data_IF_764753705875
#
_entry.id   IF_764753705875
#
_cell.length_a   1.000
_cell.length_b   1.000
_cell.length_c   1.000
_cell.angle_alpha   90.00
_cell.angle_beta   90.00
_cell.angle_gamma   90.00
#
_symmetry.space_group_name_H-M   'P 1'
#
loop_
_entity.id
_entity.type
_entity.pdbx_description
1 polymer ?
#
# COMPACT_ATOMS: atom_id res chain seq x y z
N UNK A 1 5.73 -58.93 37.66
CA UNK A 1 5.26 -57.91 37.97
C UNK A 1 6.13 -56.57 37.45
N UNK A 2 6.42 -56.39 36.29
CA UNK A 2 7.29 -55.79 35.84
C UNK A 2 6.82 -54.27 35.07
N UNK A 3 6.96 -53.06 35.39
CA UNK A 3 6.28 -52.16 35.15
C UNK A 3 7.31 -51.56 33.57
N UNK A 4 6.59 -50.92 32.95
CA UNK A 4 6.92 -50.52 31.24
C UNK A 4 7.64 -49.01 32.26
N UNK A 5 9.24 -49.46 31.72
CA UNK A 5 9.44 -47.71 31.05
C UNK A 5 9.27 -47.05 29.95
N UNK A 6 8.09 -46.56 30.20
CA UNK A 6 7.80 -45.75 28.49
C UNK A 6 9.01 -44.12 28.38
N UNK A 7 9.73 -44.69 27.45
CA UNK A 7 10.79 -43.53 26.77
C UNK A 7 9.98 -42.16 26.65
N UNK A 8 10.14 -41.36 27.75
CA UNK A 8 9.65 -40.22 27.24
C UNK A 8 10.45 -39.33 25.83
N UNK A 9 10.01 -39.13 24.84
CA UNK A 9 10.51 -38.08 23.49
C UNK A 9 10.66 -37.55 24.24
N UNK A 10 12.01 -36.20 24.15
CA UNK A 10 12.60 -35.47 24.32
C UNK A 10 11.99 -34.36 23.04
N UNK A 11 11.31 -33.98 23.36
CA UNK A 11 10.52 -33.07 22.85
C UNK A 11 10.95 -31.74 22.43
N UNK A 12 12.15 -31.14 21.94
CA UNK A 12 12.81 -29.81 22.19
C UNK A 12 12.35 -28.91 22.63
N UNK A 13 12.64 -28.21 23.45
CA UNK A 13 11.92 -26.80 24.25
C UNK A 13 11.73 -25.89 23.16
N UNK A 14 10.75 -25.81 22.65
CA UNK A 14 10.24 -24.47 21.60
C UNK A 14 10.44 -22.80 22.09
N UNK A 15 10.44 -23.03 24.05
CA UNK A 15 10.83 -22.07 24.41
C UNK A 15 12.09 -21.58 24.22
N UNK A 16 13.14 -22.67 24.49
CA UNK A 16 14.48 -22.90 24.53
C UNK A 16 14.84 -22.13 22.92
N UNK A 17 14.22 -22.27 22.08
CA UNK A 17 14.69 -22.23 20.93
C UNK A 17 14.69 -20.51 20.56
N UNK A 18 13.30 -20.54 21.33
CA UNK A 18 12.80 -18.37 20.63
C UNK A 18 13.60 -17.80 21.47
N UNK A 19 14.07 -18.03 22.56
CA UNK A 19 15.03 -17.17 23.64
C UNK A 19 15.73 -16.14 23.16
N UNK A 20 16.86 -16.47 21.83
CA UNK A 20 17.68 -15.63 21.85
C UNK A 20 17.37 -14.61 20.67
N UNK A 21 15.89 -14.96 20.07
CA UNK A 21 15.29 -14.10 19.34
C UNK A 21 14.57 -13.11 20.35
N UNK A 22 14.27 -13.92 21.25
CA UNK A 22 13.35 -12.65 21.91
C UNK A 22 14.31 -11.81 22.57
N UNK A 23 15.47 -12.23 23.39
CA UNK A 23 16.84 -11.30 23.74
C UNK A 23 17.04 -10.41 22.83
N UNK A 24 17.48 -10.80 21.85
CA UNK A 24 17.77 -9.56 20.67
C UNK A 24 16.95 -8.83 19.96
N UNK A 25 15.96 -9.30 20.29
CA UNK A 25 14.32 -8.00 20.04
C UNK A 25 14.09 -7.57 21.49
N UNK A 26 14.37 -7.40 22.60
CA UNK A 26 14.26 -7.12 23.94
C UNK A 26 15.44 -5.96 24.30
N UNK A 27 16.16 -6.17 23.43
CA UNK A 27 17.47 -5.51 23.33
C UNK A 27 17.03 -3.71 23.59
N UNK A 28 17.78 -2.98 24.89
CA UNK A 28 16.80 -1.91 24.91
C UNK A 28 18.16 -1.03 23.55
N UNK A 29 17.20 0.08 23.00
CA UNK A 29 17.73 1.00 22.05
C UNK A 29 17.37 2.27 22.22
N UNK A 30 17.70 3.41 21.53
CA UNK A 30 17.40 4.85 21.56
C UNK A 30 16.05 4.88 20.86
N UNK A 31 15.24 6.05 21.25
CA UNK A 31 13.78 5.94 20.68
C UNK A 31 13.72 6.71 19.69
N UNK A 32 14.85 7.61 19.47
CA UNK A 32 14.88 8.78 18.34
C UNK A 32 14.62 8.61 16.95
N UNK A 33 14.92 7.37 16.43
CA UNK A 33 14.76 6.70 14.98
C UNK A 33 13.35 6.74 14.77
N UNK A 34 12.27 5.84 16.12
CA UNK A 34 10.71 5.54 15.97
C UNK A 34 9.73 7.63 16.05
N UNK A 35 10.63 7.96 17.23
CA UNK A 35 10.19 9.16 17.43
C UNK A 35 10.27 10.47 15.81
N UNK A 36 11.14 10.21 15.05
CA UNK A 36 11.07 10.84 14.20
C UNK A 36 10.57 10.43 13.06
N UNK A 37 10.19 8.95 12.72
CA UNK A 37 9.54 8.24 12.29
C UNK A 37 8.29 8.48 12.66
N UNK A 38 7.55 8.87 13.48
CA UNK A 38 6.32 9.67 14.15
C UNK A 38 5.99 10.86 13.52
N UNK A 39 6.85 11.88 14.11
CA UNK A 39 7.07 13.03 13.06
C UNK A 39 6.72 13.14 11.81
N UNK A 40 7.50 12.41 11.04
CA UNK A 40 7.30 12.18 9.27
C UNK A 40 6.00 11.54 8.83
N UNK A 41 5.61 10.47 9.51
CA UNK A 41 4.42 9.95 9.15
C UNK A 41 3.26 10.99 9.63
N UNK A 42 3.06 11.59 10.62
CA UNK A 42 2.22 12.55 10.69
C UNK A 42 2.56 13.77 10.01
N UNK A 43 3.42 14.23 10.09
CA UNK A 43 3.38 15.58 9.13
C UNK A 43 3.42 15.54 7.46
N UNK A 44 3.41 13.96 7.20
CA UNK A 44 2.83 13.27 5.71
C UNK A 44 1.84 13.86 5.27
N UNK A 45 1.13 13.02 6.52
CA UNK A 45 -0.76 12.77 6.41
C UNK A 45 -1.07 14.31 6.58
N UNK A 46 -0.58 14.68 7.68
CA UNK A 46 -1.58 16.67 7.60
C UNK A 46 -1.24 17.38 6.19
N UNK A 47 0.02 17.09 5.74
CA UNK A 47 0.35 16.89 4.22
C UNK A 47 -0.86 17.06 3.06
N UNK A 48 -1.27 15.67 3.63
CA UNK A 48 -1.66 15.15 2.54
C UNK A 48 -3.15 15.31 2.83
N UNK A 49 -3.93 15.50 3.79
CA UNK A 49 -5.08 16.15 4.48
C UNK A 49 -5.43 17.76 3.77
N UNK A 50 -4.62 18.63 4.09
CA UNK A 50 -4.25 19.37 3.08
C UNK A 50 -4.47 19.64 1.56
N UNK A 51 -3.87 18.44 0.68
CA UNK A 51 -3.76 18.35 -0.81
C UNK A 51 -5.20 17.62 -1.05
N UNK A 52 -6.05 16.72 -0.18
CA UNK A 52 -7.46 16.29 -0.13
C UNK A 52 -8.11 17.76 -0.80
N UNK A 53 -8.20 19.02 0.31
CA UNK A 53 -9.25 20.23 0.59
C UNK A 53 -8.86 20.65 -0.28
N UNK A 54 -7.41 21.24 -1.06
CA UNK A 54 -6.61 22.20 -1.70
C UNK A 54 -7.10 21.26 -3.16
N UNK A 55 -7.30 20.40 -3.62
CA UNK A 55 -7.86 19.37 -5.38
C UNK A 55 -9.28 19.03 -4.76
N UNK A 56 -10.16 19.55 -3.78
CA UNK A 56 -11.54 19.18 -3.88
C UNK A 56 -11.79 17.74 -4.12
N UNK A 57 -10.85 16.66 -3.00
CA UNK A 57 -10.96 15.40 -3.50
C UNK A 57 -12.13 15.12 -2.58
N UNK A 58 -12.39 15.36 -1.45
CA UNK A 58 -13.13 15.03 -0.52
C UNK A 58 -14.53 15.12 -1.62
N UNK A 59 -14.98 16.14 -1.78
CA UNK A 59 -16.19 16.00 -2.50
C UNK A 59 -16.15 15.16 -3.61
N UNK A 60 -15.10 15.13 -4.76
CA UNK A 60 -15.00 14.51 -5.77
C UNK A 60 -15.25 12.79 -5.38
N UNK A 61 -14.96 12.37 -4.35
CA UNK A 61 -14.49 11.31 -4.17
C UNK A 61 -15.93 10.68 -3.54
N UNK A 62 -16.22 11.42 -2.42
CA UNK A 62 -17.50 10.82 -1.31
C UNK A 62 -18.60 11.64 -1.78
N UNK A 63 -18.84 13.17 -2.11
CA UNK A 63 -20.26 13.82 -1.78
C UNK A 63 -20.83 13.83 -3.30
N UNK A 64 -19.98 13.82 -4.65
CA UNK A 64 -20.26 13.89 -5.82
C UNK A 64 -20.71 12.71 -6.25
N UNK A 65 -19.99 11.42 -6.38
CA UNK A 65 -20.82 9.88 -6.80
C UNK A 65 -21.66 9.60 -5.64
N UNK A 66 -23.22 9.59 -6.48
CA UNK A 66 -23.89 8.52 -5.94
C UNK A 66 -24.05 6.83 -5.52
N UNK A 67 -22.94 6.36 -6.08
CA UNK A 67 -22.92 5.36 -6.06
C UNK A 67 -21.41 4.68 -5.48
N UNK A 68 -20.90 4.20 -4.83
CA UNK A 68 -19.66 3.75 -3.85
C UNK A 68 -19.05 2.59 -4.19
N UNK A 69 -18.16 2.26 -4.55
CA UNK A 69 -17.62 0.56 -4.84
C UNK A 69 -17.33 -0.16 -3.62
N UNK A 70 -18.04 -0.63 -2.37
CA UNK A 70 -17.83 -1.27 -1.63
C UNK A 70 -16.68 -2.63 -1.55
N UNK A 71 -16.02 -2.67 -0.02
CA UNK A 71 -14.82 -4.01 0.00
C UNK A 71 -15.98 -5.05 0.38
N UNK A 72 -15.77 -6.35 0.31
CA UNK A 72 -16.34 -7.16 0.48
C UNK A 72 -16.18 -7.59 2.01
N UNK A 73 -17.63 -7.44 2.20
CA UNK A 73 -18.13 -7.46 4.01
C UNK A 73 -18.02 -6.04 4.48
N UNK A 74 -18.04 -4.67 3.74
CA UNK A 74 -17.86 -3.25 4.00
C UNK A 74 -18.92 -2.60 3.46
N UNK A 75 -20.09 -3.12 2.88
CA UNK A 75 -20.95 -2.89 2.45
C UNK A 75 -22.15 -1.59 3.33
N UNK A 76 -21.96 -1.93 5.04
CA UNK A 76 -22.73 -0.80 5.82
C UNK A 76 -21.66 0.35 5.70
N UNK A 77 -20.53 0.30 5.05
CA UNK A 77 -19.77 1.70 5.51
C UNK A 77 -20.24 2.50 4.05
N UNK A 78 -20.77 3.90 4.69
CA UNK A 78 -20.94 4.47 3.61
C UNK A 78 -20.73 5.86 4.06
N UNK A 79 -20.60 7.25 2.69
CA UNK A 79 -20.24 8.43 3.53
C UNK A 79 -20.93 9.38 4.90
N UNK A 80 -20.51 9.97 5.33
CA UNK A 80 -21.21 11.00 5.96
C UNK A 80 -22.01 11.76 5.10
N UNK A 81 -23.58 12.22 5.68
CA UNK A 81 -23.89 13.42 4.60
C UNK A 81 -22.96 14.72 4.83
N UNK A 82 -22.68 15.97 4.09
CA UNK A 82 -22.39 17.18 4.24
C UNK A 82 -23.70 17.29 5.37
N UNK A 83 -22.55 18.50 6.35
CA UNK A 83 -20.93 19.20 6.20
C UNK A 83 -20.40 18.14 7.10
N UNK A 84 -20.91 16.86 7.76
CA UNK A 84 -20.42 15.67 8.80
C UNK A 84 -19.08 15.13 8.03
N UNK A 85 -19.07 14.64 6.71
CA UNK A 85 -17.68 14.22 6.02
C UNK A 85 -16.65 15.26 5.78
N UNK A 86 -16.89 15.76 5.95
CA UNK A 86 -15.81 17.47 6.25
C UNK A 86 -14.94 17.58 8.05
N UNK A 87 -15.92 17.56 8.39
CA UNK A 87 -15.56 17.52 10.06
C UNK A 87 -14.68 16.22 10.36
N UNK A 88 -15.05 14.76 9.96
CA UNK A 88 -14.55 13.83 9.69
C UNK A 88 -13.05 13.61 9.20
N UNK A 89 -13.09 14.53 8.09
CA UNK A 89 -11.69 14.83 7.62
C UNK A 89 -10.59 15.43 8.32
N UNK A 90 -11.33 16.82 8.68
CA UNK A 90 -10.85 17.59 9.73
C UNK A 90 -10.10 16.69 11.09
N UNK A 91 -10.89 15.72 11.38
CA UNK A 91 -10.02 14.58 12.98
C UNK A 91 -9.34 14.06 12.00
N UNK A 92 -9.13 13.84 10.70
CA UNK A 92 -7.81 13.18 10.22
C UNK A 92 -6.65 13.99 10.30
N UNK A 93 -6.92 15.09 10.00
CA UNK A 93 -6.09 16.12 10.05
C UNK A 93 -5.17 16.77 11.50
N UNK A 94 -6.38 16.68 11.69
CA UNK A 94 -5.93 17.00 13.68
C UNK A 94 -5.57 15.96 13.96
N UNK A 95 -5.96 14.92 13.85
CA UNK A 95 -4.89 13.80 14.54
C UNK A 95 -3.94 13.91 14.32
N UNK A 96 -3.41 13.62 12.91
CA UNK A 96 -2.53 13.43 12.04
C UNK A 96 -1.25 14.64 12.99
N UNK A 97 -1.75 15.88 12.58
CA UNK A 97 -0.85 16.98 13.97
C UNK A 97 -0.42 16.29 14.93
N UNK A 98 -1.71 15.64 15.94
CA UNK A 98 -0.92 15.26 17.15
C UNK A 98 -0.20 14.22 17.54
N UNK A 99 -0.53 13.05 16.35
CA UNK A 99 0.44 11.70 16.28
C UNK A 99 1.67 13.00 15.92
N UNK A 100 2.17 13.91 15.27
CA UNK A 100 3.27 14.95 14.52
C UNK A 100 4.02 15.12 15.82
N UNK A 101 3.09 15.94 16.93
CA UNK A 101 3.52 16.65 18.16
C UNK A 101 4.11 15.45 19.05
N UNK A 102 3.17 14.64 18.86
CA UNK A 102 3.41 13.01 19.79
C UNK A 102 2.54 13.63 21.51
N UNK A 103 1.36 14.26 20.75
CA UNK A 103 0.92 15.32 22.33
C UNK A 103 -1.02 13.96 21.95
N UNK A 104 -1.04 13.71 23.64
CA UNK A 104 -1.84 12.67 23.82
C UNK A 104 -1.97 11.38 22.37
N UNK A 105 -0.69 10.53 22.59
CA UNK A 105 -0.62 10.06 21.07
C UNK A 105 -0.67 8.63 21.29
N UNK A 106 -1.50 8.06 22.24
CA UNK A 106 -2.20 6.70 22.39
C UNK A 106 -3.57 7.21 22.08
N UNK A 107 -4.32 8.11 22.46
CA UNK A 107 -5.33 8.61 21.73
C UNK A 107 -5.26 8.59 20.08
N UNK A 108 -4.60 9.61 20.08
CA UNK A 108 -4.44 10.34 18.70
C UNK A 108 -3.81 9.72 17.29
N UNK A 109 -3.13 8.61 18.15
CA UNK A 109 -3.15 7.27 16.76
C UNK A 109 -4.48 6.38 16.85
N UNK A 110 -5.06 5.80 17.89
CA UNK A 110 -6.18 5.19 17.22
C UNK A 110 -7.20 6.08 16.56
N UNK A 111 -7.34 7.14 17.03
CA UNK A 111 -8.56 8.37 16.44
C UNK A 111 -7.91 8.20 14.94
N UNK A 112 -6.66 8.32 14.62
CA UNK A 112 -6.25 8.94 13.63
C UNK A 112 -6.47 7.00 12.32
N UNK A 113 -5.99 6.32 13.00
CA UNK A 113 -6.29 4.76 12.33
C UNK A 113 -7.50 4.65 12.20
N UNK A 114 -8.59 4.87 12.98
CA UNK A 114 -9.90 4.05 12.65
C UNK A 114 -10.77 5.69 11.72
N UNK A 115 -10.24 6.99 11.73
CA UNK A 115 -11.11 7.81 10.45
C UNK A 115 -10.18 7.45 9.58
N UNK A 116 -8.72 7.26 9.31
CA UNK A 116 -8.21 6.84 7.87
C UNK A 116 -9.01 5.97 7.57
N UNK A 117 -8.77 4.98 8.05
CA UNK A 117 -9.19 3.38 8.06
C UNK A 117 -11.13 3.19 7.60
N UNK A 118 -11.64 4.34 7.87
CA UNK A 118 -12.96 4.71 7.70
C UNK A 118 -12.99 5.67 6.36
N UNK A 119 -12.36 6.53 5.55
CA UNK A 119 -12.47 6.63 4.51
C UNK A 119 -12.21 5.82 3.25
N UNK A 120 -10.56 5.01 3.58
CA UNK A 120 -10.22 3.94 2.77
C UNK A 120 -10.83 3.13 2.50
N UNK A 121 -12.22 3.12 3.44
CA UNK A 121 -13.04 1.63 2.95
C UNK A 121 -14.50 2.58 2.31
N UNK A 122 -14.30 3.74 2.33
CA UNK A 122 -15.79 4.14 1.80
C UNK A 122 -15.88 3.89 0.06
N UNK A 123 -14.82 3.94 -0.77
CA UNK A 123 -14.78 3.28 -2.01
C UNK A 123 -13.45 2.84 -1.98
N UNK A 124 -13.68 1.34 -2.90
CA UNK A 124 -12.47 0.81 -3.46
C UNK A 124 -11.94 1.43 -4.98
N UNK A 125 -12.99 2.65 -5.35
CA UNK A 125 -12.08 2.83 -6.44
C UNK A 125 -11.43 4.12 -6.22
N UNK A 126 -10.88 4.29 -4.81
CA UNK A 126 -10.06 5.43 -4.00
C UNK A 126 -8.89 4.75 -3.71
N UNK A 127 -8.97 3.40 -4.01
CA UNK A 127 -7.69 2.42 -3.68
C UNK A 127 -6.48 2.39 -3.77
N UNK A 128 -5.30 3.05 -3.42
CA UNK A 128 -4.28 2.98 -3.73
C UNK A 128 -3.23 2.69 -2.20
N UNK A 129 -2.41 1.77 -3.06
CA UNK A 129 -1.36 0.97 -1.99
C UNK A 129 -0.35 1.61 -1.05
N UNK A 130 -0.39 3.16 -1.43
CA UNK A 130 0.43 3.50 -0.27
C UNK A 130 -0.73 4.17 0.98
N UNK A 131 -2.02 4.01 0.76
CA UNK A 131 -3.27 4.31 1.80
C UNK A 131 -2.92 3.18 2.44
N UNK A 132 -3.16 1.76 2.11
CA UNK A 132 -2.87 0.83 2.59
C UNK A 132 -1.89 0.69 3.39
N UNK A 133 -0.20 0.86 3.06
CA UNK A 133 0.80 0.85 3.61
C UNK A 133 0.50 1.95 5.15
N UNK A 134 0.26 3.04 4.98
CA UNK A 134 -0.46 3.82 5.70
C UNK A 134 -1.15 3.46 7.12
N UNK A 135 -2.58 2.86 6.74
CA UNK A 135 -3.43 1.87 7.07
C UNK A 135 -2.10 0.72 8.25
N UNK A 136 -1.61 0.16 7.72
CA UNK A 136 -0.48 -0.92 7.93
C UNK A 136 0.52 -0.17 9.23
N UNK A 137 1.34 0.90 9.07
CA UNK A 137 1.98 1.91 9.88
C UNK A 137 1.04 2.36 11.33
N UNK A 138 -0.13 2.96 10.88
CA UNK A 138 -1.23 3.36 11.80
C UNK A 138 -1.58 2.37 12.84
N UNK A 139 -1.66 0.90 12.34
CA UNK A 139 -2.11 -0.02 12.84
C UNK A 139 -0.90 -0.54 14.06
N UNK A 140 0.44 -0.73 13.62
CA UNK A 140 1.42 -1.05 13.92
C UNK A 140 1.59 0.21 15.30
N UNK A 141 1.89 1.45 14.70
CA UNK A 141 2.32 2.44 15.63
C UNK A 141 0.97 2.51 16.62
N UNK A 142 -0.58 2.04 16.90
CA UNK A 142 -1.34 2.34 18.30
C UNK A 142 -0.19 1.16 18.98
N UNK A 143 0.52 0.15 19.10
CA UNK A 143 1.43 -0.13 20.13
C UNK A 143 3.02 0.02 20.21
N UNK A 144 3.21 0.86 19.09
CA UNK A 144 4.46 1.15 19.32
C UNK A 144 4.78 2.30 20.78
N UNK A 145 5.99 2.35 21.16
CA UNK A 145 6.09 3.50 22.49
C UNK A 145 6.68 5.04 22.08
N UNK A 146 6.05 5.28 20.55
CA UNK A 146 6.70 6.73 19.85
C UNK A 146 6.78 7.82 20.12
N UNK A 147 6.44 8.16 21.68
CA UNK A 147 5.92 8.87 22.48
C UNK A 147 6.54 9.26 23.52
N UNK A 148 7.72 8.50 23.39
CA UNK A 148 8.77 8.44 24.58
C UNK A 148 9.85 9.24 24.64
N UNK A 149 9.82 9.57 23.47
CA UNK A 149 10.48 10.79 23.13
C UNK A 149 10.44 11.25 22.10
N UNK A 150 11.30 13.17 21.60
CA UNK A 150 10.87 13.82 21.02
C UNK A 150 9.11 14.52 20.80
N UNK A 151 8.54 14.53 21.69
CA UNK A 151 7.25 14.75 21.68
C UNK A 151 6.67 15.40 22.95
N UNK A 152 5.55 15.59 22.71
CA UNK A 152 4.96 16.89 23.58
C UNK A 152 4.83 15.94 25.03
N UNK A 153 4.20 14.75 25.08
CA UNK A 153 3.72 13.85 25.85
C UNK A 153 4.84 13.89 27.01
N UNK A 154 6.43 13.41 26.63
CA UNK A 154 7.52 13.52 27.17
C UNK A 154 7.62 14.47 27.99
N UNK A 155 7.08 15.64 27.35
CA UNK A 155 8.19 17.05 28.07
C UNK A 155 6.63 17.51 29.23
N UNK A 156 5.94 17.31 28.44
CA UNK A 156 4.48 17.42 29.74
C UNK A 156 4.43 16.32 30.77
N UNK A 157 4.40 15.14 30.53
CA UNK A 157 4.36 14.25 31.61
C UNK A 157 5.67 13.20 31.74
N UNK A 158 6.44 13.44 32.77
CA UNK A 158 7.92 13.05 32.69
C UNK A 158 8.07 11.53 33.23
N UNK A 159 6.82 11.13 33.60
CA UNK A 159 6.80 9.82 33.58
C UNK A 159 7.14 8.77 32.17
N UNK A 160 6.34 9.74 31.14
CA UNK A 160 6.39 9.16 29.85
C UNK A 160 7.38 8.76 29.01
N UNK A 161 8.40 9.91 29.52
CA UNK A 161 9.54 9.66 28.94
C UNK A 161 10.37 8.59 28.73
N UNK A 162 11.51 8.28 28.17
CA UNK A 162 12.42 7.24 27.94
C UNK A 162 13.68 7.20 27.26
N UNK A 163 14.54 6.95 27.93
CA UNK A 163 15.77 6.90 27.58
C UNK A 163 16.03 5.81 26.50
N UNK A 164 15.23 4.62 26.67
CA UNK A 164 15.57 3.14 25.88
C UNK A 164 14.00 2.52 25.83
N UNK A 165 13.71 2.04 24.13
CA UNK A 165 12.98 1.51 24.03
C UNK A 165 13.23 -0.14 23.29
N UNK A 166 12.38 -0.84 23.42
CA UNK A 166 12.68 -2.92 23.17
C UNK A 166 12.74 -2.36 21.69
N UNK A 167 14.09 -2.98 21.16
CA UNK A 167 14.05 -3.31 19.57
C UNK A 167 13.40 -3.22 18.59
N UNK A 168 12.34 -4.59 19.10
CA UNK A 168 11.33 -4.93 18.58
C UNK A 168 10.34 -4.06 17.82
N UNK A 169 10.34 -2.50 18.37
CA UNK A 169 9.52 -1.51 17.63
C UNK A 169 10.19 -0.79 17.10
N UNK A 170 11.27 -0.76 16.13
CA UNK A 170 12.05 -0.45 15.53
C UNK A 170 12.30 -1.74 14.21
N UNK A 171 12.27 -3.20 14.69
CA UNK A 171 12.27 -4.00 13.90
C UNK A 171 11.12 -4.34 13.33
N UNK A 172 9.84 -3.90 13.88
CA UNK A 172 8.60 -4.68 12.89
C UNK A 172 7.98 -3.29 12.01
N UNK A 173 8.68 -2.30 12.25
CA UNK A 173 8.47 -1.16 10.90
C UNK A 173 10.01 -1.61 9.89
N UNK A 174 10.93 -2.65 10.14
CA UNK A 174 11.73 -2.50 9.19
C UNK A 174 11.05 -3.44 8.46
N UNK A 175 10.74 -4.79 9.34
CA UNK A 175 9.98 -6.29 8.79
C UNK A 175 9.15 -5.46 7.32
N UNK A 176 7.93 -4.39 8.05
CA UNK A 176 6.84 -4.17 6.94
C UNK A 176 7.22 -2.85 5.80
N UNK A 177 8.62 -2.50 6.27
CA UNK A 177 8.73 -2.11 5.28
C UNK A 177 9.61 -2.96 4.00
N UNK A 178 10.60 -4.21 4.79
CA UNK A 178 11.26 -4.63 3.48
C UNK A 178 9.86 -5.91 2.82
N UNK A 179 9.61 -6.09 4.02
CA UNK A 179 7.89 -6.81 2.97
C UNK A 179 7.49 -6.30 1.45
N UNK A 180 7.04 -4.54 1.87
CA UNK A 180 6.50 -3.91 0.98
C UNK A 180 7.55 -3.87 -0.12
N UNK A 181 9.00 -3.33 0.21
CA UNK A 181 10.29 -3.05 -1.15
C UNK A 181 10.57 -4.42 -1.49
N UNK A 182 10.53 -5.67 -1.53
CA UNK A 182 10.38 -6.93 -2.10
C UNK A 182 9.54 -6.99 -2.94
N UNK A 183 8.00 -6.88 -2.63
CA UNK A 183 7.19 -7.52 -3.25
C UNK A 183 7.30 -6.23 -4.68
N UNK A 184 7.49 -5.13 -4.19
CA UNK A 184 7.21 -3.34 -5.10
C UNK A 184 8.42 -4.65 -6.52
N UNK A 185 9.12 -4.89 -6.22
CA UNK A 185 9.90 -5.61 -7.34
C UNK A 185 9.73 -7.49 -7.61
N UNK A 186 9.07 -8.43 -6.58
CA UNK A 186 8.43 -9.56 -6.96
C UNK A 186 7.57 -9.48 -7.86
N UNK A 187 6.40 -8.37 -8.16
CA UNK A 187 5.33 -8.37 -8.41
C UNK A 187 5.89 -7.20 -9.99
N UNK A 188 6.85 -7.13 -10.83
CA UNK A 188 7.39 -6.62 -11.25
C UNK A 188 8.57 -7.71 -12.23
N UNK A 189 8.33 -8.87 -11.97
CA UNK A 189 9.09 -10.32 -12.63
C UNK A 189 7.45 -10.76 -12.81
N UNK A 190 7.56 -10.09 -14.51
CA UNK A 190 6.67 -10.20 -15.17
C UNK A 190 6.94 -10.40 -17.20
N UNK A 191 6.43 -10.65 -18.16
CA UNK A 191 7.03 -10.97 -19.09
C UNK A 191 6.80 -9.24 -19.63
N UNK A 192 5.40 -8.94 -19.34
CA UNK A 192 5.49 -7.24 -19.88
C UNK A 192 6.91 -6.28 -19.45
N UNK A 193 6.90 -6.49 -18.07
CA UNK A 193 7.85 -5.72 -17.32
C UNK A 193 9.52 -6.02 -17.49
N UNK A 194 9.68 -7.29 -17.83
CA UNK A 194 11.01 -7.56 -18.55
C UNK A 194 11.10 -6.84 -19.88
N UNK A 195 10.34 -7.12 -20.74
CA UNK A 195 10.44 -6.69 -22.20
C UNK A 195 10.36 -4.90 -22.43
N UNK A 196 10.23 -4.41 -21.10
CA UNK A 196 10.15 -2.77 -21.11
C UNK A 196 8.65 -2.09 -20.84
N UNK A 197 8.13 -2.85 -20.91
CA UNK A 197 6.75 -2.17 -20.34
C UNK A 197 5.81 -2.53 -19.31
N UNK A 198 5.02 -1.26 -18.48
CA UNK A 198 4.46 -0.26 -19.10
C UNK A 198 5.77 0.79 -19.14
N UNK A 199 6.84 1.03 -18.49
CA UNK A 199 8.30 1.45 -18.68
C UNK A 199 8.36 2.63 -20.07
N UNK A 200 8.32 1.27 -20.97
CA UNK A 200 8.47 2.31 -22.21
C UNK A 200 7.63 3.35 -22.92
N UNK A 201 6.03 2.90 -22.42
CA UNK A 201 5.01 3.55 -22.84
C UNK A 201 5.14 4.90 -21.77
N UNK A 202 5.25 4.65 -20.87
CA UNK A 202 5.28 5.96 -20.07
C UNK A 202 6.08 6.95 -20.07
N UNK A 203 7.40 6.29 -20.52
CA UNK A 203 8.83 7.46 -20.53
C UNK A 203 8.45 8.00 -21.93
N UNK A 204 7.98 7.34 -22.97
CA UNK A 204 8.39 8.07 -24.32
C UNK A 204 6.89 9.13 -24.15
N UNK A 205 5.99 8.95 -24.09
CA UNK A 205 4.84 9.83 -23.94
C UNK A 205 5.05 11.13 -23.46
N UNK A 206 6.53 11.44 -22.43
CA UNK A 206 6.58 12.96 -21.98
C UNK A 206 8.20 12.70 -22.42
N UNK A 207 8.39 12.29 -23.23
CA UNK A 207 10.21 12.13 -24.02
C UNK A 207 10.36 14.05 -24.35
N UNK A 208 9.40 14.95 -24.61
CA UNK A 208 9.19 16.27 -25.06
C UNK A 208 9.46 17.19 -23.68
N UNK A 209 8.80 16.93 -22.80
CA UNK A 209 8.98 17.36 -21.42
C UNK A 209 10.11 17.62 -21.18
N UNK A 210 11.12 16.98 -21.21
CA UNK A 210 12.70 16.69 -20.42
C UNK A 210 13.53 17.10 -21.66
N UNK A 211 14.76 18.13 -21.42
CA UNK A 211 15.75 17.95 -22.35
C UNK A 211 16.91 16.89 -22.21
N UNK A 212 16.54 15.87 -21.55
CA UNK A 212 17.65 14.53 -21.93
C UNK A 212 16.46 13.31 -22.18
N UNK A 213 14.96 13.66 -22.57
CA UNK A 213 13.77 12.87 -22.81
C UNK A 213 14.45 12.18 -24.12
N UNK A 214 15.23 12.00 -25.07
CA UNK A 214 15.80 11.63 -26.42
C UNK A 214 16.49 10.28 -26.01
N UNK A 215 17.06 10.07 -24.37
CA UNK A 215 17.01 8.52 -24.12
C UNK A 215 16.15 7.64 -23.88
N UNK A 216 14.86 8.36 -23.67
CA UNK A 216 13.61 7.53 -23.72
C UNK A 216 13.19 6.93 -24.99
N UNK A 217 13.93 7.29 -26.02
CA UNK A 217 13.44 6.41 -27.36
C UNK A 217 14.46 5.02 -27.73
N UNK A 218 15.49 5.25 -26.94
CA UNK A 218 16.48 4.14 -27.23
C UNK A 218 16.14 2.91 -25.89
N UNK A 219 15.41 1.68 -26.57
CA UNK A 219 14.76 0.30 -25.75
C UNK A 219 15.87 -0.09 -24.70
N UNK A 220 17.20 0.30 -25.08
CA UNK A 220 18.27 -0.57 -24.21
C UNK A 220 17.91 0.40 -22.47
N UNK A 221 17.42 2.13 -22.87
CA UNK A 221 17.69 2.50 -21.52
C UNK A 221 16.24 2.01 -20.82
N UNK A 222 15.39 1.81 -22.12
CA UNK A 222 13.55 1.14 -20.74
C UNK A 222 14.25 -0.02 -20.45
N UNK A 223 14.57 -1.53 -21.16
CA UNK A 223 15.64 -2.14 -20.61
C UNK A 223 16.43 -1.94 -19.59
N UNK A 224 17.26 -1.20 -19.05
CA UNK A 224 18.11 -0.65 -18.10
C UNK A 224 17.46 -0.62 -16.84
N UNK A 225 15.93 0.36 -17.42
CA UNK A 225 15.47 1.06 -16.07
C UNK A 225 14.22 -0.03 -15.74
N UNK A 226 13.66 -0.87 -16.41
CA UNK A 226 12.83 -2.00 -15.83
C UNK A 226 13.90 -3.04 -15.00
N UNK A 227 14.97 -3.85 -15.36
CA UNK A 227 15.87 -3.98 -15.13
C UNK A 227 16.06 -3.41 -13.24
N UNK A 228 16.67 -2.49 -13.77
CA UNK A 228 17.62 -1.89 -12.49
C UNK A 228 16.64 -1.34 -11.57
N UNK A 229 15.05 -1.38 -12.20
CA UNK A 229 14.03 -1.46 -10.86
C UNK A 229 13.85 -2.42 -10.46
N UNK A 230 14.03 -3.54 -10.98
CA UNK A 230 13.72 -5.35 -10.18
C UNK A 230 15.08 -5.43 -9.30
N UNK A 231 16.02 -5.14 -10.05
CA UNK A 231 17.43 -4.85 -8.72
C UNK A 231 17.25 -4.52 -7.45
N UNK A 232 16.44 -2.96 -7.72
CA UNK A 232 16.59 -2.40 -6.94
C UNK A 232 15.68 -2.90 -5.73
N UNK A 233 14.69 -3.59 -5.53
CA UNK A 233 14.05 -4.44 -4.71
C UNK A 233 14.28 -5.39 -4.60
N UNK A 234 14.29 -6.43 -5.33
CA UNK A 234 15.03 -7.51 -4.70
C UNK A 234 16.53 -7.87 -4.03
N UNK A 235 17.03 -7.07 -4.40
CA UNK A 235 18.93 -7.30 -3.77
C UNK A 235 18.76 -6.08 -2.67
N UNK A 236 18.69 -4.70 -3.31
CA UNK A 236 18.57 -3.48 -2.43
C UNK A 236 17.82 -3.15 -1.22
N UNK A 237 16.69 -3.86 -1.33
CA UNK A 237 15.83 -3.98 -0.14
C UNK A 237 16.64 -4.84 0.70
N UNK A 238 16.76 -6.05 0.93
CA UNK A 238 17.78 -6.90 2.18
C UNK A 238 18.57 -6.17 1.96
N UNK A 239 19.80 -5.39 1.36
CA UNK A 239 20.60 -5.01 1.59
C UNK A 239 20.71 -3.53 2.52
N UNK A 240 19.56 -2.97 2.80
CA UNK A 240 19.38 -2.14 3.93
C UNK A 240 19.57 -2.53 5.08
N UNK A 241 19.10 -3.67 5.13
CA UNK A 241 19.82 -4.49 6.47
C UNK A 241 20.95 -4.56 6.89
N UNK A 242 21.98 -4.49 5.90
CA UNK A 242 23.25 -5.11 6.03
C UNK A 242 23.85 -3.66 6.46
N UNK A 243 24.36 -2.74 7.59
CA UNK A 243 24.75 -1.63 7.57
C UNK A 243 26.09 -0.91 6.81
N UNK A 244 26.81 -2.05 5.99
CA UNK A 244 28.04 -1.37 5.40
C UNK A 244 27.18 -0.79 3.95
N UNK A 245 26.12 -1.44 3.30
CA UNK A 245 25.52 -0.99 2.30
C UNK A 245 24.41 0.02 2.83
N UNK A 246 23.84 0.43 3.29
CA UNK A 246 22.72 0.79 3.77
C UNK A 246 22.96 2.55 3.25
N UNK A 247 23.48 3.26 3.69
CA UNK A 247 23.65 4.37 3.43
C UNK A 247 23.66 4.67 1.70
N UNK A 248 24.77 3.96 1.21
CA UNK A 248 24.36 3.86 -0.68
C UNK A 248 23.14 3.64 -1.19
N UNK A 249 22.85 2.54 -0.68
CA UNK A 249 20.86 1.80 -0.87
C UNK A 249 20.21 3.21 -0.83
N UNK A 250 20.49 3.30 0.55
CA UNK A 250 19.49 4.86 0.91
C UNK A 250 19.16 5.87 -0.01
N UNK A 251 20.49 6.12 -0.50
CA UNK A 251 20.78 7.39 -1.52
C UNK A 251 20.22 6.81 -2.82
N UNK A 252 20.52 5.87 -3.67
CA UNK A 252 19.39 5.38 -4.50
C UNK A 252 18.19 5.13 -4.58
N UNK A 253 17.66 4.81 -3.38
CA UNK A 253 15.43 4.79 -2.82
C UNK A 253 15.70 6.19 -3.04
N UNK A 254 16.38 7.59 -2.50
CA UNK A 254 16.21 8.80 -2.51
C UNK A 254 16.00 9.23 -3.83
N UNK A 255 17.45 8.45 -4.94
CA UNK A 255 16.94 8.94 -6.55
C UNK A 255 16.01 8.52 -6.97
N UNK A 256 15.25 7.20 -6.57
CA UNK A 256 14.20 6.58 -7.49
C UNK A 256 13.12 7.23 -6.85
N UNK A 257 12.60 7.53 -5.57
CA UNK A 257 11.85 8.02 -5.40
C UNK A 257 10.92 9.17 -5.76
N UNK A 258 12.50 9.92 -5.85
CA UNK A 258 12.50 11.42 -6.39
C UNK A 258 12.03 11.40 -7.82
N UNK A 259 12.68 10.45 -8.48
CA UNK A 259 12.48 10.28 -10.07
C UNK A 259 10.85 10.08 -10.67
N UNK A 260 10.94 8.92 -9.33
CA UNK A 260 8.83 8.61 -9.42
C UNK A 260 8.48 9.72 -9.46
N UNK A 261 8.38 10.54 -8.59
CA UNK A 261 7.53 12.12 -7.67
C UNK A 261 7.46 12.69 -8.96
N UNK A 262 9.00 12.47 -9.63
CA UNK A 262 8.80 13.51 -11.06
C UNK A 262 8.00 13.09 -12.08
N UNK A 263 8.01 11.50 -12.62
CA UNK A 263 7.33 11.04 -13.79
C UNK A 263 6.27 10.73 -13.97
N UNK A 264 5.63 10.03 -12.23
CA UNK A 264 4.81 9.51 -12.23
C UNK A 264 3.18 10.14 -11.32
N UNK A 265 3.77 11.22 -10.90
CA UNK A 265 2.71 12.57 -9.76
C UNK A 265 2.02 11.06 -8.90
N UNK A 266 2.73 10.09 -7.83
CA UNK A 266 2.20 9.30 -7.34
C UNK A 266 1.73 9.58 -5.82
N UNK A 267 1.23 11.44 -5.90
CA UNK A 267 0.96 11.67 -4.44
C UNK A 267 2.37 11.83 -3.47
N UNK A 268 2.00 11.20 -1.76
CA UNK A 268 2.70 11.15 -0.62
C UNK A 268 3.53 10.37 -0.87
N UNK A 269 3.33 8.76 -1.66
CA UNK A 269 4.23 7.64 -1.39
C UNK A 269 5.77 8.11 -1.57
N UNK A 270 6.58 8.59 -2.88
CA UNK A 270 7.65 8.87 -2.62
C UNK A 270 8.41 9.13 -1.50
N UNK A 271 7.68 10.54 -0.62
CA UNK A 271 8.14 11.23 0.36
C UNK A 271 7.85 10.20 1.71
N UNK A 272 6.91 9.72 1.75
CA UNK A 272 6.51 8.63 2.45
C UNK A 272 7.72 7.52 3.05
N UNK A 273 8.09 6.78 1.47
CA UNK A 273 9.33 5.38 1.33
C UNK A 273 9.97 6.41 1.99
N UNK A 274 10.97 7.74 1.43
CA UNK A 274 12.28 7.86 2.00
C UNK A 274 11.95 8.26 3.53
N UNK A 275 11.08 8.78 3.90
CA UNK A 275 10.82 9.22 5.72
C UNK A 275 10.97 7.58 6.06
N UNK A 276 10.15 6.67 5.44
CA UNK A 276 9.86 5.57 6.37
C UNK A 276 11.35 4.58 6.19
N UNK A 277 11.82 4.49 5.07
CA UNK A 277 13.55 4.14 4.90
C UNK A 277 14.32 4.91 6.22
N UNK A 278 14.25 5.87 6.23
CA UNK A 278 15.41 6.03 7.23
C UNK A 278 15.53 5.38 8.87
N UNK A 279 13.97 4.38 9.42
CA UNK A 279 14.14 3.41 9.84
C UNK A 279 15.07 2.10 10.25
N UNK A 280 16.18 2.39 8.82
CA UNK A 280 17.01 1.34 8.77
C UNK A 280 18.49 1.92 8.95
N UNK A 281 18.45 2.86 9.25
CA UNK A 281 19.54 3.33 10.27
C UNK A 281 19.76 3.11 11.44
N UNK A 282 20.94 3.54 12.23
CA UNK A 282 21.17 3.08 13.94
C UNK A 282 19.88 4.06 14.49
N UNK A 283 19.33 3.18 15.30
CA UNK A 283 18.10 3.86 16.02
C UNK A 283 18.10 5.14 17.18
N UNK A 284 19.88 5.58 17.09
CA UNK A 284 19.66 6.43 17.20
C UNK A 284 20.72 7.68 16.36
N UNK A 285 20.60 7.25 14.96
CA UNK A 285 21.01 8.18 13.73
C UNK A 285 20.63 9.40 14.12
N UNK A 286 19.54 9.95 14.82
CA UNK A 286 19.04 11.38 14.76
C UNK A 286 19.84 12.13 15.36
N UNK A 287 20.42 11.50 16.46
CA UNK A 287 21.68 12.33 17.28
C UNK A 287 23.00 12.13 16.85
N UNK A 288 23.06 11.58 16.15
CA UNK A 288 24.38 11.28 15.09
C UNK A 288 24.76 11.91 14.15
N UNK A 289 23.61 12.10 13.53
CA UNK A 289 23.32 13.29 12.37
C UNK A 289 23.39 14.53 12.60
N UNK A 290 22.44 14.97 13.93
CA UNK A 290 22.59 16.48 14.51
C UNK A 290 24.01 16.69 14.75
N UNK A 291 25.15 15.54 15.48
CA UNK A 291 26.00 15.99 16.22
C UNK A 291 27.14 16.44 15.24
N UNK A 292 26.60 15.58 13.84
CA UNK A 292 27.94 15.76 13.11
C UNK A 292 27.71 17.09 12.13
N UNK A 293 26.39 17.28 11.81
CA UNK A 293 25.85 18.77 11.47
C UNK A 293 26.56 19.79 12.20
N UNK A 294 26.26 19.56 13.79
CA UNK A 294 26.65 20.74 14.39
C UNK A 294 28.65 20.78 14.54
N UNK A 295 29.08 19.75 14.76
CA UNK A 295 30.12 20.27 14.53
C UNK A 295 31.43 20.19 13.00
N UNK A 296 30.53 20.43 12.31
CA UNK A 296 30.83 21.32 11.33
C UNK A 296 30.83 23.27 11.70
N UNK A 297 30.49 23.48 12.47
CA UNK A 297 30.52 24.78 13.18
C UNK A 297 31.06 25.19 14.24
N UNK A 298 31.18 23.82 15.23
CA UNK A 298 31.83 24.17 16.40
C UNK A 298 32.13 22.63 16.99
N UNK A 299 33.21 23.05 17.85
CA UNK A 299 33.68 21.93 18.15
C UNK A 299 32.81 21.42 20.11
N UNK A 300 32.15 19.67 19.44
CA UNK A 300 31.68 18.88 20.13
C UNK A 300 32.00 18.44 21.50
N UNK A 301 31.87 18.19 22.73
CA UNK A 301 32.02 17.63 23.86
C UNK A 301 31.77 16.52 23.56
N UNK A 302 32.51 14.88 23.66
CA UNK A 302 32.04 13.96 24.07
C UNK A 302 30.96 13.56 23.95
N UNK A 303 29.97 12.53 23.49
CA UNK A 303 28.48 11.84 24.05
C UNK A 303 28.97 11.37 25.34
N UNK A 304 28.10 12.12 26.21
CA UNK A 304 27.84 11.56 27.72
C UNK A 304 26.85 10.14 27.45
N UNK A 305 27.93 9.12 27.28
CA UNK A 305 27.34 7.62 27.26
C UNK A 305 26.25 7.65 28.77
N UNK A 306 25.11 7.47 28.42
CA UNK A 306 24.06 7.05 29.31
C UNK A 306 24.30 5.71 29.78
N UNK A 307 24.06 5.17 31.34
CA UNK A 307 24.67 3.99 31.42
C UNK A 307 23.83 2.76 30.69
N UNK A 308 24.03 1.88 29.75
CA UNK A 308 23.14 1.20 29.61
C UNK A 308 21.83 0.69 30.82
N UNK A 309 20.86 0.21 30.29
CA UNK A 309 19.94 -0.19 31.32
C UNK A 309 19.98 -1.58 31.93
N UNK A 310 20.62 -1.82 33.08
CA UNK A 310 21.29 -3.20 33.03
C UNK A 310 20.15 -4.30 33.40
N UNK A 311 18.45 -3.74 32.91
CA UNK A 311 17.92 -5.19 32.84
C UNK A 311 16.64 -4.70 31.90
N UNK A 312 16.61 -5.03 30.42
CA UNK A 312 15.67 -4.23 29.81
C UNK A 312 14.69 -5.54 30.27
N UNK A 313 13.50 -5.46 30.06
CA UNK A 313 12.03 -6.28 30.34
C UNK A 313 12.07 -7.12 29.08
N UNK A 314 11.69 -8.00 28.97
CA UNK A 314 11.70 -8.79 27.82
C UNK A 314 9.99 -8.65 27.20
N UNK A 315 10.81 -8.76 25.88
CA UNK A 315 9.61 -8.28 25.20
C UNK A 315 8.46 -9.46 25.73
N UNK A 316 7.17 -9.61 25.38
CA UNK A 316 6.29 -10.10 26.21
C UNK A 316 5.74 -11.31 24.82
N UNK A 317 5.61 -12.91 25.50
CA UNK A 317 5.42 -13.48 24.30
C UNK A 317 4.05 -13.53 23.31
N UNK A 318 3.04 -12.91 23.70
CA UNK A 318 2.03 -12.60 23.14
C UNK A 318 2.54 -11.52 21.99
N UNK A 319 3.38 -9.84 22.99
CA UNK A 319 3.85 -9.20 21.19
C UNK A 319 4.64 -10.29 20.59
N UNK A 320 5.36 -11.16 20.72
CA UNK A 320 6.02 -11.95 19.43
C UNK A 320 5.37 -12.56 18.92
N UNK A 321 3.91 -13.25 19.41
CA UNK A 321 3.10 -13.95 18.59
C UNK A 321 2.16 -13.07 17.76
N UNK A 322 2.20 -12.11 17.62
CA UNK A 322 1.27 -10.86 17.59
C UNK A 322 2.22 -10.64 16.35
N UNK A 323 3.73 -9.94 16.44
CA UNK A 323 4.45 -9.56 15.26
C UNK A 323 4.53 -10.53 14.00
N UNK A 324 4.73 -11.85 14.44
CA UNK A 324 4.76 -12.76 13.73
C UNK A 324 3.60 -13.07 13.06
N UNK A 325 2.32 -13.07 13.61
CA UNK A 325 1.15 -13.09 12.92
C UNK A 325 1.16 -12.11 11.69
N UNK A 326 1.77 -10.93 12.08
CA UNK A 326 1.52 -9.83 11.35
C UNK A 326 2.41 -10.06 10.17
N UNK A 327 3.86 -10.70 10.13
CA UNK A 327 4.52 -11.06 9.22
C UNK A 327 3.91 -12.18 8.28
N UNK A 328 3.43 -13.18 8.89
CA UNK A 328 3.07 -14.17 8.13
C UNK A 328 1.65 -13.55 7.15
N UNK A 329 1.01 -13.06 7.90
CA UNK A 329 -0.25 -11.88 7.05
C UNK A 329 0.16 -11.47 6.10
N UNK A 330 1.12 -10.39 6.54
CA UNK A 330 1.93 -9.66 4.70
C UNK A 330 2.93 -10.34 4.22
N UNK A 331 3.11 -11.24 4.27
CA UNK A 331 3.64 -12.00 3.25
C UNK A 331 2.69 -13.06 2.51
N UNK A 332 1.60 -13.73 3.35
CA UNK A 332 0.80 -14.56 2.26
C UNK A 332 -0.21 -13.74 1.73
N UNK A 333 -0.60 -12.79 2.45
CA UNK A 333 -1.87 -11.69 1.55
C UNK A 333 -1.37 -11.07 0.12
N UNK A 334 -0.26 -10.97 -0.20
CA UNK A 334 0.05 -10.44 -1.37
C UNK A 334 0.80 -11.55 -2.42
N UNK A 335 1.08 -12.83 -1.83
CA UNK A 335 1.64 -14.29 -2.38
C UNK A 335 -0.11 -14.91 -2.71
N UNK A 336 -0.87 -14.63 -2.43
CA UNK A 336 -2.53 -15.12 -2.86
C UNK A 336 -2.57 -15.32 -3.98
N UNK A 337 -2.16 -13.91 -4.81
CA UNK A 337 -2.36 -13.65 -5.88
C UNK A 337 -1.90 -14.92 -7.11
N UNK A 338 -0.92 -15.73 -6.55
CA UNK A 338 -0.71 -16.80 -7.19
C UNK A 338 -0.88 -17.77 -7.16
N UNK A 339 -2.02 -18.18 -5.98
CA UNK A 339 -3.15 -19.46 -6.48
C UNK A 339 -3.88 -19.43 -7.31
N UNK A 340 -4.35 -18.16 -7.57
CA UNK A 340 -5.22 -17.85 -8.99
C UNK A 340 -4.80 -18.40 -10.07
N UNK A 341 -4.96 -18.92 -10.79
CA UNK A 341 -4.82 -19.51 -12.40
C UNK A 341 -5.51 -18.40 -13.24
N UNK A 342 -4.99 -16.95 -13.15
CA UNK A 342 -5.50 -15.70 -13.67
C UNK A 342 -4.28 -15.14 -13.54
N UNK A 343 -4.20 -14.29 -15.01
CA UNK A 343 -2.92 -13.05 -15.55
C UNK A 343 -4.30 -11.78 -14.70
N UNK A 344 -3.61 -11.40 -13.33
CA UNK A 344 -3.63 -11.02 -12.00
C UNK A 344 -3.68 -9.50 -12.97
N UNK A 345 -2.67 -8.90 -13.98
CA UNK A 345 -3.11 -7.66 -14.40
C UNK A 345 -4.25 -7.44 -15.38
N UNK A 346 -4.63 -8.55 -15.92
CA UNK A 346 -6.05 -8.83 -17.15
C UNK A 346 -7.09 -8.99 -15.57
N UNK A 347 -6.94 -10.26 -15.00
CA UNK A 347 -8.70 -9.74 -14.12
C UNK A 347 -8.48 -9.63 -12.97
N UNK A 348 -7.27 -8.69 -12.56
CA UNK A 348 -7.55 -7.96 -11.35
C UNK A 348 -7.29 -8.97 -10.69
N UNK A 349 -7.30 -10.44 -9.85
CA UNK A 349 -7.79 -11.10 -8.99
C UNK A 349 -6.58 -11.05 -7.94
N UNK A 350 -6.79 -10.86 -6.98
CA UNK A 350 -5.99 -11.01 -5.38
C UNK A 350 -4.78 -9.69 -6.22
N UNK A 351 -5.25 -8.29 -6.55
CA UNK A 351 -4.60 -7.21 -7.05
C UNK A 351 -4.74 -6.50 -5.77
N UNK A 352 -5.63 -6.23 -5.36
CA UNK A 352 -5.74 -4.97 -3.87
C UNK A 352 -5.03 -6.06 -2.81
N UNK A 353 -4.03 -5.21 -2.27
CA UNK A 353 -3.26 -5.51 -0.75
C UNK A 353 -2.17 -6.81 -1.20
N UNK A 354 -1.66 -6.17 -2.40
CA UNK A 354 -0.48 -7.59 -3.07
C UNK A 354 0.79 -6.66 -3.39
N UNK A 355 0.91 -5.08 -3.27
CA UNK A 355 2.03 -4.11 -3.45
C UNK A 355 2.24 -3.95 -4.66
N UNK A 356 1.10 -4.16 -5.16
CA UNK A 356 1.39 -4.35 -6.83
C UNK A 356 0.84 -2.71 -7.56
N UNK A 357 2.28 -1.80 -7.33
CA UNK A 357 2.48 -0.55 -7.24
C UNK A 357 2.90 -0.37 -8.70
N UNK A 358 2.32 0.43 -9.80
CA UNK A 358 2.67 0.90 -10.84
C UNK A 358 3.67 -0.28 -11.55
N UNK A 359 3.04 -0.99 -12.34
CA UNK A 359 3.47 -2.20 -13.27
C UNK A 359 2.52 -2.65 -14.40
N UNK A 360 1.44 -1.82 -14.64
CA UNK A 360 0.90 -2.19 -16.18
C UNK A 360 0.28 -0.76 -16.20
N UNK A 361 0.22 -0.81 -17.15
CA UNK A 361 -0.85 0.51 -17.88
C UNK A 361 -2.17 -0.33 -18.40
N UNK A 362 -3.40 0.19 -18.17
CA UNK A 362 -4.94 -0.52 -18.90
C UNK A 362 -5.82 0.30 -19.06
N UNK A 363 -6.66 0.12 -20.19
CA UNK A 363 -7.39 1.09 -21.09
C UNK A 363 -8.50 0.35 -21.36
N UNK A 364 -9.81 0.81 -21.04
CA UNK A 364 -11.27 0.26 -21.00
C UNK A 364 -12.07 1.14 -21.64
N UNK A 365 -12.56 0.36 -22.52
CA UNK A 365 -14.02 0.87 -22.93
C UNK A 365 -15.65 0.06 -23.20
N UNK A 366 -16.67 0.59 -23.10
CA UNK A 366 -17.46 -0.44 -22.65
C UNK A 366 -18.76 0.08 -22.48
N UNK A 367 -20.24 -0.68 -22.56
CA UNK A 367 -21.41 -0.32 -22.51
C UNK A 367 -21.83 -1.13 -21.54
N UNK A 368 -22.93 -1.26 -20.99
CA UNK A 368 -23.84 -2.21 -20.19
C UNK A 368 -25.42 -1.75 -21.11
N UNK A 369 -25.29 -3.80 -20.99
CA UNK A 369 -27.11 -3.53 -21.59
C UNK A 369 -27.92 -4.33 -20.30
N UNK A 370 -29.13 -3.42 -20.33
CA UNK A 370 -29.97 -3.68 -19.28
C UNK A 370 -31.64 -4.21 -19.84
N UNK A 371 -31.90 -5.54 -19.72
CA UNK A 371 -32.70 -5.94 -20.30
C UNK A 371 -34.11 -6.17 -18.88
N UNK A 372 -35.21 -6.31 -19.46
CA UNK A 372 -36.39 -6.29 -18.52
C UNK A 372 -37.56 -6.87 -19.93
N UNK A 373 -37.59 -7.92 -19.72
CA UNK A 373 -38.73 -9.07 -21.01
C UNK A 373 -38.47 -8.33 -22.05
N UNK A 374 -39.39 -7.45 -22.92
CA UNK A 374 -38.82 -7.42 -24.01
C UNK A 374 -38.04 -6.11 -24.49
N UNK A 375 -38.05 -5.26 -23.23
CA UNK A 375 -37.39 -4.01 -22.71
C UNK A 375 -36.10 -3.93 -22.94
N UNK A 376 -35.18 -3.35 -23.76
CA UNK A 376 -33.68 -3.14 -23.61
C UNK A 376 -33.35 -1.76 -23.37
N UNK A 377 -32.37 -1.26 -22.49
CA UNK A 377 -31.41 0.09 -22.36
C UNK A 377 -30.17 -0.44 -22.70
N UNK A 378 -29.05 0.52 -23.41
CA UNK A 378 -27.80 0.68 -23.32
C UNK A 378 -27.84 1.60 -22.37
N UNK A 379 -26.16 1.47 -21.67
CA UNK A 379 -26.44 2.28 -20.30
C UNK A 379 -24.63 2.75 -20.98
N UNK A 380 -24.60 3.73 -20.29
CA UNK A 380 -22.90 4.25 -20.65
C UNK A 380 -22.77 4.60 -19.21
N UNK A 381 -21.68 3.85 -18.36
CA UNK A 381 -21.68 3.53 -17.61
C UNK A 381 -21.29 5.32 -16.46
N UNK A 382 -20.82 6.62 -17.31
CA UNK A 382 -20.56 7.21 -17.26
C UNK A 382 -22.09 8.48 -16.65
N UNK A 383 -22.87 8.12 -17.54
CA UNK A 383 -24.51 8.25 -16.80
C UNK A 383 -24.43 8.04 -15.35
N UNK A 384 -24.15 7.06 -14.78
CA UNK A 384 -24.18 6.81 -12.88
C UNK A 384 -22.87 6.96 -12.06
N UNK A 385 -22.06 6.87 -13.29
CA UNK A 385 -20.49 6.88 -12.22
C UNK A 385 -19.81 8.10 -12.69
N UNK A 386 -18.95 8.77 -11.66
CA UNK A 386 -17.94 9.50 -12.75
C UNK A 386 -17.29 9.06 -13.23
N UNK A 387 -16.58 10.20 -13.83
CA UNK A 387 -15.45 9.61 -15.27
C UNK A 387 -14.11 8.54 -14.53
N UNK A 388 -13.93 9.17 -13.12
CA UNK A 388 -13.00 8.58 -12.10
C UNK A 388 -13.62 7.19 -11.96
N UNK A 389 -14.62 6.66 -11.11
CA UNK A 389 -15.06 5.74 -11.27
C UNK A 389 -15.32 4.74 -12.29
N UNK A 390 -15.76 5.19 -13.56
CA UNK A 390 -16.15 4.65 -14.73
C UNK A 390 -14.60 3.80 -15.29
N UNK A 391 -13.77 4.73 -15.13
CA UNK A 391 -12.44 4.23 -15.52
C UNK A 391 -11.84 3.02 -14.76
N UNK A 392 -11.99 2.75 -13.39
CA UNK A 392 -11.56 2.30 -12.25
C UNK A 392 -12.32 0.74 -12.35
N UNK A 393 -13.86 1.04 -13.13
CA UNK A 393 -14.43 -0.10 -13.03
C UNK A 393 -14.42 -1.09 -14.33
N UNK A 394 -14.36 -0.32 -15.17
CA UNK A 394 -14.28 -1.12 -16.74
C UNK A 394 -12.77 -2.01 -16.67
N UNK A 395 -11.63 -1.67 -15.90
CA UNK A 395 -10.62 -2.83 -15.72
C UNK A 395 -10.69 -3.66 -14.55
N UNK A 396 -11.66 -3.73 -14.13
CA UNK A 396 -11.74 -5.00 -12.77
C UNK A 396 -13.27 -5.27 -12.51
N UNK A 397 -12.97 -6.93 -12.90
CA UNK A 397 -14.23 -8.05 -12.73
C UNK A 397 -15.29 -7.51 -11.80
N UNK A 398 -14.56 -7.36 -10.30
CA UNK A 398 -15.07 -6.86 -8.61
C UNK A 398 -16.35 -5.89 -8.47
N UNK A 399 -15.44 -4.96 -9.63
CA UNK A 399 -16.29 -3.71 -9.81
C UNK A 399 -17.78 -3.75 -10.89
N UNK A 400 -17.31 -4.19 -11.95
CA UNK A 400 -18.31 -4.43 -13.20
C UNK A 400 -19.51 -5.59 -12.39
N UNK A 401 -19.41 -6.09 -11.46
CA UNK A 401 -20.18 -7.03 -11.05
C UNK A 401 -20.76 -6.31 -10.36
N UNK A 402 -20.60 -5.40 -9.25
CA UNK A 402 -21.30 -4.58 -8.38
C UNK A 402 -21.85 -3.58 -8.76
N UNK A 403 -21.39 -2.79 -10.43
CA UNK A 403 -21.92 -2.29 -11.01
C UNK A 403 -23.27 -2.75 -11.76
N UNK A 404 -23.10 -3.77 -12.61
CA UNK A 404 -24.60 -4.61 -12.87
C UNK A 404 -25.71 -4.41 -11.92
N UNK A 405 -25.17 -5.19 -10.83
CA UNK A 405 -26.14 -5.20 -9.75
C UNK A 405 -26.83 -4.13 -9.16
N UNK A 406 -26.14 -2.95 -8.90
CA UNK A 406 -26.49 -1.74 -9.18
C UNK A 406 -27.59 -1.15 -9.69
N UNK A 407 -27.30 -1.28 -11.30
CA UNK A 407 -27.87 -1.40 -12.31
C UNK A 407 -29.47 -2.05 -12.02
N UNK A 408 -29.55 -3.28 -11.87
CA UNK A 408 -30.55 -4.06 -11.43
C UNK A 408 -31.28 -3.75 -10.23
N UNK A 409 -30.63 -3.34 -9.50
CA UNK A 409 -31.68 -2.57 -8.21
C UNK A 409 -32.82 -1.33 -8.50
N UNK A 410 -31.90 -0.44 -9.87
CA UNK A 410 -32.67 0.50 -9.85
C UNK A 410 -33.44 0.24 -10.96
N UNK A 411 -33.64 -0.85 -12.01
CA UNK A 411 -34.62 -1.52 -12.69
C UNK A 411 -36.09 -1.85 -11.80
N UNK A 412 -35.50 -2.96 -10.87
CA UNK A 412 -36.40 -3.36 -10.34
C UNK A 412 -37.00 -2.30 -9.23
N UNK A 413 -36.65 -1.26 -8.51
CA UNK A 413 -37.05 -0.22 -8.18
C UNK A 413 -37.97 0.59 -8.94
N UNK A 414 -37.67 0.56 -10.07
CA UNK A 414 -38.77 1.05 -10.82
C UNK A 414 -39.72 0.62 -11.32
N UNK A 415 -40.12 -0.44 -10.98
CA UNK A 415 -41.03 -1.67 -10.87
C UNK A 415 -40.61 -2.91 -12.04
N UNK A 416 -39.84 -2.86 -12.48
CA UNK A 416 -39.25 -3.99 -13.75
C UNK A 416 -39.10 -5.38 -12.99
N UNK A 417 -39.88 -6.37 -13.89
CA UNK A 417 -39.21 -7.87 -12.85
C UNK A 417 -38.41 -8.75 -14.00
N UNK A 418 -37.77 -9.72 -13.34
CA UNK A 418 -36.56 -10.45 -14.23
C UNK A 418 -35.67 -9.52 -15.17
N UNK A 419 -35.10 -8.38 -14.44
CA UNK A 419 -33.44 -7.69 -14.84
C UNK A 419 -32.56 -8.63 -15.07
N UNK A 420 -32.29 -8.66 -16.28
CA UNK A 420 -30.88 -9.05 -16.37
C UNK A 420 -30.20 -8.02 -17.36
N UNK A 421 -28.58 -8.39 -16.60
CA UNK A 421 -27.42 -6.65 -17.05
C UNK A 421 -26.37 -7.43 -17.40
N UNK A 422 -26.19 -7.48 -18.74
CA UNK A 422 -24.96 -8.00 -19.48
C UNK A 422 -24.05 -6.52 -19.61
N UNK A 423 -22.49 -7.06 -20.01
CA UNK A 423 -21.85 -6.28 -20.25
C UNK A 423 -20.65 -6.23 -21.89
N UNK A 424 -21.05 -5.04 -22.17
CA UNK A 424 -19.63 -4.84 -23.86
C UNK A 424 -18.24 -4.41 -23.27
N UNK A 425 -17.65 -5.20 -22.87
CA UNK A 425 -16.26 -4.46 -22.52
C UNK A 425 -15.02 -4.92 -22.94
N UNK A 426 -14.53 -3.98 -23.97
CA UNK A 426 -13.08 -4.44 -24.54
C UNK A 426 -12.05 -3.30 -23.68
N UNK A 427 -10.96 -4.04 -23.43
CA UNK A 427 -9.52 -3.53 -22.57
C UNK A 427 -8.29 -4.11 -23.23
N UNK A 428 -7.41 -3.15 -23.23
CA UNK A 428 -6.17 -3.14 -23.25
C UNK A 428 -5.39 -3.40 -22.04
N UNK A 429 -4.21 -3.98 -22.22
CA UNK A 429 -3.03 -4.00 -21.30
C UNK A 429 -1.63 -3.88 -22.15
N UNK A 430 -1.31 -2.81 -21.72
CA UNK A 430 0.19 -2.22 -21.91
C UNK A 430 0.11 -1.85 -23.39
N UNK A 431 -0.58 -1.70 -23.90
CA UNK A 431 -0.61 -1.07 -25.35
C UNK A 431 -1.23 -2.27 -26.54
N UNK A 432 -1.45 -3.33 -25.72
CA UNK A 432 -1.94 -4.29 -26.70
C UNK A 432 -3.62 -3.67 -27.64
N UNK A 433 -3.92 -4.37 -28.59
CA UNK A 433 -4.97 -4.34 -29.19
C UNK A 433 -5.98 -4.62 -28.39
N UNK A 434 -6.74 -3.67 -28.25
CA UNK A 434 -8.47 -4.37 -27.18
C UNK A 434 -8.97 -5.22 -27.43
N UNK A 435 -9.56 -6.27 -26.54
CA UNK A 435 -9.85 -7.51 -26.83
C UNK A 435 -11.06 -7.61 -25.58
N UNK A 436 -12.15 -8.58 -26.03
CA UNK A 436 -13.29 -8.31 -24.98
C UNK A 436 -12.90 -8.94 -23.78
N UNK A 437 -12.88 -8.66 -22.51
CA UNK A 437 -12.75 -8.42 -21.14
C UNK A 437 -13.36 -9.33 -20.40
N UNK A 438 -14.97 -8.95 -20.47
CA UNK A 438 -16.27 -9.87 -19.96
C UNK A 438 -16.80 -10.40 -20.97
N UNK A 439 -17.64 -11.38 -20.81
CA UNK A 439 -18.52 -12.78 -21.84
C UNK A 439 -19.71 -11.89 -21.92
N UNK A 440 -19.85 -11.26 -23.03
CA UNK A 440 -21.36 -10.19 -23.46
C UNK A 440 -22.69 -11.05 -23.49
N UNK A 441 -22.42 -11.90 -23.27
CA UNK A 441 -23.54 -13.31 -23.46
C UNK A 441 -23.98 -13.82 -21.76
N UNK A 442 -23.06 -13.19 -20.65
CA UNK A 442 -23.46 -13.69 -19.51
C UNK A 442 -24.67 -12.68 -19.03
N UNK A 443 -25.48 -13.25 -18.04
CA UNK A 443 -26.31 -11.98 -16.98
C UNK A 443 -25.05 -12.02 -15.94
N UNK A 444 -24.34 -10.66 -15.87
CA UNK A 444 -24.08 -10.34 -14.40
C UNK A 444 -24.61 -10.10 -13.32
N UNK A 445 -26.02 -10.41 -13.20
CA UNK A 445 -26.62 -10.17 -11.96
C UNK A 445 -26.55 -11.37 -11.42
N UNK A 446 -26.59 -12.72 -12.59
CA UNK A 446 -26.93 -14.02 -11.94
C UNK A 446 -25.63 -14.85 -11.80
N UNK A 447 -25.01 -14.36 -12.13
CA UNK A 447 -23.29 -14.98 -11.77
C UNK A 447 -22.50 -14.68 -9.76
N UNK A 448 -21.90 -15.29 -9.92
CA UNK A 448 -21.24 -15.07 -8.44
C UNK A 448 -19.89 -15.26 -8.45
N UNK A 449 -19.82 -14.32 -7.73
CA UNK A 449 -18.20 -13.68 -7.58
C UNK A 449 -17.07 -14.84 -6.92
N UNK A 450 -16.07 -15.54 -7.41
CA UNK A 450 -15.36 -16.29 -7.08
C UNK A 450 -14.52 -15.40 -5.43
N UNK A 451 -14.38 -16.02 -4.36
CA UNK A 451 -13.41 -15.19 -3.93
C UNK A 451 -11.63 -15.84 -3.53
N UNK A 452 -11.49 -16.78 -4.26
CA UNK A 452 -10.26 -17.77 -4.14
C UNK A 452 -9.92 -18.33 -5.41
N UNK A 453 -10.64 -17.98 -6.24
CA UNK A 453 -10.71 -18.69 -7.77
C UNK A 453 -11.27 -17.76 -8.90
N UNK A 454 -11.39 -17.98 -10.44
CA UNK A 454 -11.39 -16.66 -11.37
C UNK A 454 -12.84 -17.11 -11.57
N UNK A 455 -13.10 -15.92 -11.87
CA UNK A 455 -14.88 -15.45 -12.31
C UNK A 455 -14.37 -16.29 -13.81
N UNK A 456 -15.68 -17.02 -14.13
CA UNK A 456 -15.74 -18.02 -15.50
C UNK A 456 -16.50 -16.63 -16.62
N UNK A 457 -16.55 -16.05 -16.17
CA UNK A 457 -17.10 -14.58 -17.11
C UNK A 457 -16.34 -13.71 -17.59
N UNK A 458 -15.23 -13.71 -16.97
CA UNK A 458 -13.63 -12.79 -16.97
C UNK A 458 -12.78 -13.89 -18.42
N UNK A 459 -12.86 -13.27 -19.93
CA UNK A 459 -12.42 -14.07 -20.83
C UNK A 459 -10.79 -14.01 -20.40
N UNK A 460 -9.92 -15.01 -20.70
CA UNK A 460 -8.28 -14.37 -20.55
C UNK A 460 -7.75 -13.71 -21.49
N UNK A 461 -6.77 -12.70 -21.15
CA UNK A 461 -5.80 -12.29 -22.19
C UNK A 461 -5.06 -13.49 -23.47
N UNK A 462 -5.81 -13.28 -24.57
CA UNK A 462 -5.07 -13.98 -25.69
C UNK A 462 -3.67 -13.13 -26.37
N UNK A 463 -3.85 -11.62 -26.61
CA UNK A 463 -3.09 -11.27 -26.67
C UNK A 463 -1.81 -11.44 -26.46
N UNK A 464 -0.57 -11.99 -26.92
CA UNK A 464 0.72 -11.85 -26.37
C UNK A 464 1.46 -10.72 -26.26
N UNK A 465 2.47 -10.73 -25.60
CA UNK A 465 3.29 -10.17 -24.69
C UNK A 465 4.32 -9.73 -26.72
N UNK A 466 4.28 -8.39 -26.85
CA UNK A 466 5.17 -8.03 -27.97
C UNK A 466 6.26 -7.19 -27.63
N UNK A 467 6.41 -6.22 -26.46
CA UNK A 467 7.31 -5.58 -26.02
C UNK A 467 7.72 -4.31 -26.53
N UNK A 468 8.69 -3.46 -25.96
CA UNK A 468 8.94 -1.99 -25.73
C UNK A 468 9.58 -2.08 -27.61
N UNK A 469 10.19 -2.88 -27.98
CA UNK A 469 10.53 -2.73 -29.98
C UNK A 469 9.46 -2.42 -30.65
N UNK A 470 8.35 -2.90 -30.13
CA UNK A 470 7.09 -2.82 -30.89
C UNK A 470 6.14 -1.27 -30.93
N UNK A 471 6.65 -0.55 -29.67
CA UNK A 471 6.14 0.30 -29.44
C UNK A 471 6.19 1.53 -30.27
N UNK A 472 7.49 1.80 -30.80
CA UNK A 472 8.25 2.68 -31.93
C UNK A 472 7.25 2.97 -33.29
N UNK A 473 6.52 2.27 -33.11
CA UNK A 473 5.33 2.53 -34.93
C UNK A 473 4.02 2.75 -34.10
N UNK A 474 3.86 3.30 -33.34
CA UNK A 474 2.26 4.11 -32.78
C UNK A 474 2.68 5.44 -32.29
#
# INVERSE_FOLDING_TARGET
MTTTDGTLTDRPDIAARLRPLRDALSRPVSPLSLAIFRIALGALLLWDCWRFIKYDRIYRYWVEPEFHFTYTGFGWVTPLPEPWIYLAWLTVGLSALFVALGLFYRVSIVILTVTFGYFFLLDKAEYLNHFYLVILFLILMCFLPAHRSLSLDAKLFPRVRATHIPYASVAILRAQMEIMLVFAGLVKLTPDWLAGEPLGLWLRAQSEDFLFGFLFQYDWVILAGTWSTVALHIFGAPLLLWKRTRLAIFLVYCLFHSANSVFFNIGIFPWLTIAATTIFFAPDWPLRFGRWLHSCFEDLPEPKTDPAPTRAKPVAGIALLAAAVWVVVQVALPLRAGTIPTEVRWSGDGHRFSWRMRIFDRNADGVFLVTAGDQSWTIEPTDYLTPRQTGKMLVRSDMIHQFASHLERIWQDAGYGNVEVRAEILKSLNGRPPQRYVDPAMDLTAVTLSHTGPDGWVLPLEEPVWGVVHNADR
#
